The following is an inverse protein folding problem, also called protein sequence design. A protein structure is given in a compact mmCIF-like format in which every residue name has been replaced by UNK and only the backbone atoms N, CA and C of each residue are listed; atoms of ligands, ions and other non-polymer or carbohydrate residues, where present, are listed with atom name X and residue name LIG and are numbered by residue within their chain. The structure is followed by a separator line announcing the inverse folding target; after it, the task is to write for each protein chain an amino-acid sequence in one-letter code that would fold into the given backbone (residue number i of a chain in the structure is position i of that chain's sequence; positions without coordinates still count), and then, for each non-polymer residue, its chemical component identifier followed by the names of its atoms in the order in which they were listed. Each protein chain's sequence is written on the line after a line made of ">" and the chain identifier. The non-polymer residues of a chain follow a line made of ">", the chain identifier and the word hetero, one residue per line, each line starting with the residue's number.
data_IF_616702405065
#
_entry.id   IF_616702405065
#
_cell.length_a   1.000
_cell.length_b   1.000
_cell.length_c   1.000
_cell.angle_alpha   90.00
_cell.angle_beta   90.00
_cell.angle_gamma   90.00
#
_symmetry.space_group_name_H-M   'P 1'
#
loop_
_entity.id
_entity.type
_entity.pdbx_description
1 polymer ?
#
# COMPACT_ATOMS: atom_id res chain seq x y z
N UNK A 1 -20.71 -19.23 4.90
CA UNK A 1 -19.23 -18.13 4.50
C UNK A 1 -19.72 -16.90 4.02
N UNK A 2 -20.50 -15.59 4.59
CA UNK A 2 -20.88 -14.48 4.02
C UNK A 2 -19.67 -14.06 2.95
N UNK A 3 -20.31 -14.16 1.80
CA UNK A 3 -19.23 -13.51 0.88
C UNK A 3 -19.60 -11.93 0.15
N UNK A 4 -20.45 -11.16 1.25
CA UNK A 4 -20.78 -10.13 1.14
C UNK A 4 -20.59 -8.94 1.95
N UNK A 5 -19.72 -8.57 1.57
CA UNK A 5 -19.20 -7.14 2.91
C UNK A 5 -19.79 -5.90 1.94
N UNK A 6 -21.13 -5.57 1.89
CA UNK A 6 -21.71 -4.58 1.42
C UNK A 6 -21.34 -3.46 2.57
N UNK A 7 -21.20 -2.11 1.48
CA UNK A 7 -21.06 -0.98 2.68
C UNK A 7 -21.51 0.17 2.23
N UNK A 8 -22.17 1.00 2.98
CA UNK A 8 -22.54 2.18 2.30
C UNK A 8 -22.26 3.59 2.98
N UNK A 9 -22.35 4.71 2.26
CA UNK A 9 -22.31 5.96 2.98
C UNK A 9 -23.90 6.56 3.30
N UNK A 10 -24.93 5.90 2.91
CA UNK A 10 -26.04 6.50 2.68
C UNK A 10 -26.25 5.86 4.39
N UNK A 11 -26.84 6.88 5.52
CA UNK A 11 -27.75 6.39 6.86
C UNK A 11 -28.60 5.59 6.71
N UNK A 12 -30.43 6.21 5.46
CA UNK A 12 -30.66 5.81 4.88
C UNK A 12 -30.71 4.10 4.43
N UNK A 13 -30.44 3.72 3.80
CA UNK A 13 -29.82 2.59 3.17
C UNK A 13 -29.39 1.69 4.23
N UNK A 14 -28.52 2.16 5.52
CA UNK A 14 -27.82 1.13 6.35
C UNK A 14 -28.89 0.74 7.26
N UNK A 15 -30.14 1.71 7.27
CA UNK A 15 -30.89 1.67 8.17
C UNK A 15 -31.90 0.67 7.85
N UNK A 16 -32.21 0.39 6.19
CA UNK A 16 -33.00 -0.46 5.55
C UNK A 16 -32.08 -1.93 5.44
N UNK A 17 -31.18 -1.98 5.13
CA UNK A 17 -29.98 -2.84 5.51
C UNK A 17 -30.20 -3.80 7.07
N UNK A 18 -30.01 -2.64 7.91
CA UNK A 18 -30.22 -3.77 9.21
C UNK A 18 -31.69 -4.12 9.51
N UNK A 19 -32.69 -3.50 9.10
CA UNK A 19 -33.84 -4.24 9.08
C UNK A 19 -34.19 -5.68 8.32
N UNK A 20 -33.30 -5.38 6.73
CA UNK A 20 -33.61 -6.49 6.21
C UNK A 20 -32.53 -7.45 6.52
N UNK A 21 -31.98 -7.71 7.75
CA UNK A 21 -30.90 -8.73 8.47
C UNK A 21 -29.97 -8.67 7.93
N UNK A 22 -29.12 -7.66 6.47
CA UNK A 22 -27.88 -7.52 5.91
C UNK A 22 -26.71 -7.02 7.03
N UNK A 23 -26.24 -8.03 7.49
CA UNK A 23 -25.18 -7.37 8.39
C UNK A 23 -24.41 -6.44 7.38
N UNK A 24 -24.49 -5.12 7.70
CA UNK A 24 -23.75 -3.76 7.63
C UNK A 24 -22.85 -3.86 8.61
N UNK A 25 -21.34 -4.62 8.48
CA UNK A 25 -20.47 -4.30 9.45
C UNK A 25 -20.25 -3.04 10.56
N UNK A 26 -21.34 -2.54 10.44
CA UNK A 26 -21.74 -1.24 11.27
C UNK A 26 -21.86 -1.47 12.71
N UNK A 27 -21.03 -1.84 13.84
CA UNK A 27 -21.18 -2.06 15.11
C UNK A 27 -21.40 -0.44 16.11
N UNK A 28 -22.31 -0.39 16.68
CA UNK A 28 -22.61 1.09 17.17
C UNK A 28 -21.94 0.92 18.61
N UNK A 29 -20.91 -0.10 18.70
CA UNK A 29 -20.47 -0.45 20.23
C UNK A 29 -18.85 -0.27 19.51
N UNK A 30 -18.35 0.36 19.45
CA UNK A 30 -16.40 0.49 19.12
C UNK A 30 -15.95 2.02 19.40
N UNK A 31 -15.79 2.13 20.67
CA UNK A 31 -14.88 3.12 20.58
C UNK A 31 -13.71 3.47 19.45
N UNK A 32 -13.77 4.63 19.25
CA UNK A 32 -12.60 5.50 18.36
C UNK A 32 -11.57 4.88 18.30
N UNK A 33 -10.77 3.92 17.48
CA UNK A 33 -9.86 3.97 16.68
C UNK A 33 -9.41 1.88 17.06
N UNK A 34 -10.46 1.23 17.22
CA UNK A 34 -10.36 -0.26 17.36
C UNK A 34 -10.27 -0.83 15.93
N UNK A 35 -11.04 -0.48 15.02
CA UNK A 35 -11.45 -1.51 13.68
C UNK A 35 -10.44 -0.52 12.87
N UNK A 36 -9.95 -1.75 12.26
CA UNK A 36 -8.53 -1.36 10.72
C UNK A 36 -9.85 -0.76 9.69
N UNK A 37 -9.34 0.18 9.18
CA UNK A 37 -10.06 0.87 8.04
C UNK A 37 -10.74 0.26 6.94
N UNK A 38 -11.97 0.13 6.46
CA UNK A 38 -12.23 -0.58 5.65
C UNK A 38 -11.39 -0.33 4.03
N UNK A 39 -10.93 -1.37 3.50
CA UNK A 39 -10.03 -1.08 1.97
C UNK A 39 -10.80 -1.12 0.64
N UNK A 40 -11.07 -0.12 0.11
CA UNK A 40 -11.99 0.13 -1.48
C UNK A 40 -10.76 0.34 -2.10
N UNK A 41 -10.73 -0.69 -3.21
CA UNK A 41 -9.36 -0.75 -4.10
C UNK A 41 -7.77 -0.64 -3.91
N UNK A 42 -7.32 -0.72 -2.28
CA UNK A 42 -6.37 -1.01 -1.57
C UNK A 42 -6.17 0.26 -0.70
N UNK A 43 -7.41 1.39 -1.03
CA UNK A 43 -7.15 2.67 0.08
C UNK A 43 -8.24 2.09 0.57
N UNK A 44 -8.13 3.21 2.00
CA UNK A 44 -8.68 3.25 3.27
C UNK A 44 -10.23 3.87 2.85
N UNK A 45 -11.48 3.57 2.89
CA UNK A 45 -12.60 4.29 3.45
C UNK A 45 -13.36 4.10 4.73
N UNK A 46 -13.56 5.97 4.44
CA UNK A 46 -14.31 5.69 5.96
C UNK A 46 -15.84 6.50 5.17
N UNK A 47 -16.78 5.19 5.53
CA UNK A 47 -18.19 5.62 4.93
C UNK A 47 -19.31 6.75 5.80
N UNK A 48 -18.32 7.17 6.94
CA UNK A 48 -19.39 8.01 7.44
C UNK A 48 -18.81 9.19 7.22
N UNK A 49 -17.70 9.86 6.46
CA UNK A 49 -17.40 11.03 6.03
C UNK A 49 -17.29 11.15 4.85
N UNK A 50 -17.42 9.84 4.38
CA UNK A 50 -17.51 9.57 2.63
C UNK A 50 -15.67 10.14 2.08
N UNK A 51 -14.67 9.54 3.07
CA UNK A 51 -13.23 9.94 2.35
C UNK A 51 -12.95 8.93 1.99
N UNK A 52 -12.19 8.69 0.82
CA UNK A 52 -11.20 7.43 0.32
C UNK A 52 -9.66 8.31 0.90
N UNK A 53 -8.89 7.42 0.86
CA UNK A 53 -7.32 8.39 2.03
C UNK A 53 -6.33 6.81 1.30
N UNK A 54 -5.26 7.62 1.73
CA UNK A 54 -3.90 6.47 1.76
C UNK A 54 -3.53 7.27 3.38
N UNK A 55 -3.03 5.65 4.43
CA UNK A 55 -2.81 6.31 5.08
C UNK A 55 -1.20 5.27 5.17
N UNK A 56 -0.19 6.52 5.32
CA UNK A 56 1.05 5.69 4.92
C UNK A 56 1.78 5.46 6.54
N UNK A 57 0.93 5.18 7.93
CA UNK A 57 1.68 4.65 8.38
C UNK A 57 1.98 3.47 8.73
N UNK A 58 1.70 2.73 7.82
CA UNK A 58 2.20 1.08 7.99
C UNK A 58 2.83 0.99 7.03
N UNK A 59 3.56 1.50 5.92
CA UNK A 59 4.36 1.65 5.01
C UNK A 59 5.57 2.65 5.60
N UNK A 60 5.47 3.04 6.54
CA UNK A 60 6.33 4.58 7.76
C UNK A 60 6.99 3.38 8.09
N UNK A 61 6.37 2.92 8.97
CA UNK A 61 6.48 1.62 9.99
C UNK A 61 7.71 0.53 9.18
N UNK A 62 6.68 -0.13 8.17
CA UNK A 62 7.63 -0.94 7.40
C UNK A 62 9.33 -0.33 7.17
N UNK A 63 9.29 0.76 6.87
CA UNK A 63 10.73 1.20 6.38
C UNK A 63 11.06 1.75 7.32
N UNK A 64 10.70 2.16 8.97
CA UNK A 64 11.81 2.25 9.49
C UNK A 64 12.50 0.94 10.14
N UNK A 65 11.94 -0.16 9.44
CA UNK A 65 12.54 -1.48 9.65
C UNK A 65 14.16 -1.92 8.84
N UNK A 66 15.31 -1.88 8.76
CA UNK A 66 16.81 -2.15 7.95
C UNK A 66 16.04 -2.47 7.14
N UNK A 67 16.51 -1.98 5.27
CA UNK A 67 16.38 -1.88 3.95
C UNK A 67 17.61 -3.13 3.81
N UNK A 68 16.62 -4.35 3.88
CA UNK A 68 17.80 -5.45 3.63
C UNK A 68 17.92 -5.98 2.36
N UNK A 69 17.10 -5.35 1.66
CA UNK A 69 17.28 -5.98 -0.03
C UNK A 69 16.58 -5.42 -0.96
N UNK A 70 16.69 -5.64 -2.66
CA UNK A 70 16.19 -4.74 -3.79
C UNK A 70 14.42 -5.30 -3.21
N UNK A 71 14.20 -6.79 -3.19
CA UNK A 71 12.93 -7.22 -2.56
C UNK A 71 11.88 -6.89 -1.90
N UNK A 72 12.93 -6.18 -0.68
CA UNK A 72 12.70 -5.60 0.37
C UNK A 72 11.82 -4.30 -0.48
N UNK A 73 12.43 -3.64 -1.02
CA UNK A 73 12.13 -1.95 -1.52
C UNK A 73 10.71 -2.34 -2.13
N UNK A 74 10.68 -3.13 -3.02
CA UNK A 74 9.71 -3.81 -4.22
C UNK A 74 8.57 -4.07 -3.69
N UNK A 75 8.51 -4.99 -2.28
CA UNK A 75 7.62 -5.52 -1.61
C UNK A 75 7.01 -3.89 -0.94
N UNK A 76 8.14 -3.00 -0.53
CA UNK A 76 6.92 -1.70 -0.19
C UNK A 76 6.39 -0.83 -1.41
N UNK A 77 6.92 -0.67 -2.11
CA UNK A 77 6.58 0.12 -3.52
C UNK A 77 5.00 -0.93 -3.86
N UNK A 78 5.05 -2.24 -4.05
CA UNK A 78 4.12 -2.81 -4.49
C UNK A 78 2.80 -2.55 -4.01
N UNK A 79 2.93 -2.33 -2.49
CA UNK A 79 1.71 -1.72 -1.55
C UNK A 79 1.35 -1.06 -1.90
N UNK A 80 1.47 -0.04 -2.44
CA UNK A 80 1.19 1.03 -3.26
C UNK A 80 0.60 0.89 -4.61
N UNK A 81 -0.90 0.15 -4.43
CA UNK A 81 -1.62 -0.06 -5.89
C UNK A 81 -2.97 0.94 -5.86
N UNK A 82 -3.03 1.46 -7.20
CA UNK A 82 -3.63 2.11 -7.35
C UNK A 82 -4.04 2.46 -8.88
N UNK A 83 -5.52 1.60 -8.79
CA UNK A 83 -6.24 1.21 -10.19
C UNK A 83 -6.92 2.20 -10.72
N UNK A 84 -7.39 3.43 -9.83
CA UNK A 84 -8.42 4.53 -10.44
C UNK A 84 -6.77 6.08 -10.94
N UNK A 85 -5.81 5.66 -9.97
CA UNK A 85 -5.12 6.93 -10.49
C UNK A 85 -5.07 7.91 -9.21
N UNK A 86 -5.94 7.98 -7.91
CA UNK A 86 -5.78 8.79 -7.03
C UNK A 86 -4.56 9.05 -6.52
N UNK A 87 -3.73 8.09 -6.47
CA UNK A 87 -2.51 8.27 -6.02
C UNK A 87 -1.25 8.28 -6.89
N UNK A 88 -1.92 9.26 -8.22
CA UNK A 88 -1.35 8.84 -9.82
C UNK A 88 0.70 9.61 -9.52
N UNK A 89 0.23 11.12 -8.84
CA UNK A 89 1.50 12.11 -8.62
C UNK A 89 2.25 11.24 -7.83
N UNK A 90 2.00 10.15 -7.20
CA UNK A 90 2.88 9.10 -6.07
C UNK A 90 3.60 8.19 -7.13
N UNK A 91 2.11 7.51 -7.32
CA UNK A 91 2.41 6.02 -7.92
C UNK A 91 3.48 6.50 -9.16
N UNK A 92 3.74 7.63 -10.04
CA UNK A 92 4.73 7.47 -11.13
C UNK A 92 5.82 8.10 -10.25
N UNK A 93 6.12 7.77 -8.94
CA UNK A 93 7.27 8.60 -8.24
C UNK A 93 8.26 6.99 -8.29
N UNK A 94 7.10 6.45 -7.55
CA UNK A 94 7.04 4.79 -7.62
C UNK A 94 7.73 4.33 -8.73
N UNK A 95 7.24 4.20 -9.97
CA UNK A 95 7.46 3.52 -11.21
C UNK A 95 8.68 3.80 -11.37
N UNK A 96 9.32 5.26 -11.52
CA UNK A 96 10.70 5.55 -11.55
C UNK A 96 11.85 5.22 -10.69
N UNK A 97 11.26 5.18 -9.65
CA UNK A 97 12.68 3.87 -8.29
C UNK A 97 12.00 2.75 -8.29
N UNK A 98 11.19 2.24 -9.32
CA UNK A 98 11.25 0.60 -9.55
C UNK A 98 12.44 0.64 -10.47
N UNK A 99 12.28 1.38 -11.58
CA UNK A 99 12.90 1.63 -13.02
C UNK A 99 14.17 1.62 -12.49
N UNK A 100 14.68 2.41 -11.97
CA UNK A 100 16.19 2.85 -11.70
C UNK A 100 16.61 1.62 -10.42
N UNK A 101 16.25 1.06 -9.66
CA UNK A 101 15.97 -0.30 -8.86
C UNK A 101 16.07 -1.50 -10.02
N UNK A 102 15.89 -1.57 -11.28
CA UNK A 102 15.91 -2.27 -12.04
C UNK A 102 17.13 -2.45 -12.78
N UNK A 103 17.78 -0.88 -13.09
CA UNK A 103 19.00 -0.68 -14.13
C UNK A 103 20.67 -0.86 -13.13
N UNK A 104 19.96 -0.38 -11.76
CA UNK A 104 21.24 -0.67 -11.35
C UNK A 104 21.78 -1.93 -11.30
N UNK A 105 20.99 -3.07 -11.69
CA UNK A 105 22.52 -4.76 -11.99
C UNK A 105 22.16 -5.25 -10.23
N UNK A 106 21.29 -4.88 -9.01
CA UNK A 106 21.80 -5.18 -7.66
C UNK A 106 21.10 -6.32 -7.81
N UNK A 107 21.70 -7.45 -7.05
CA UNK A 107 20.59 -8.34 -6.45
C UNK A 107 19.53 -8.53 -6.02
N UNK A 108 18.35 -10.02 -6.10
CA UNK A 108 17.29 -9.91 -5.25
C UNK A 108 17.35 -9.70 -3.65
N UNK A 109 18.33 -9.89 -3.21
CA UNK A 109 18.37 -10.06 -1.78
C UNK A 109 19.81 -9.39 -0.74
N UNK A 110 20.66 -8.44 -1.86
CA UNK A 110 21.27 -7.86 -1.72
C UNK A 110 21.15 -6.21 -1.93
N UNK A 111 21.88 -5.48 -0.39
CA UNK A 111 21.83 -3.93 -1.55
C UNK A 111 23.24 -3.33 -0.64
N UNK A 112 23.97 -4.00 -1.34
CA UNK A 112 25.84 -3.40 -1.54
C UNK A 112 26.29 -4.21 -2.25
N UNK A 113 27.57 -3.46 -3.18
CA UNK A 113 28.20 -2.49 -2.93
C UNK A 113 28.53 -1.81 -3.89
N UNK A 114 28.12 0.02 -3.57
CA UNK A 114 28.57 0.92 -4.79
C UNK A 114 28.94 2.14 -3.66
N UNK A 115 28.92 2.13 -2.56
CA UNK A 115 29.95 3.43 -1.85
C UNK A 115 31.13 3.07 -1.63
N UNK A 116 31.89 1.82 -2.27
CA UNK A 116 33.33 2.04 -2.10
C UNK A 116 34.13 1.43 -3.17
N UNK A 117 34.15 2.49 -4.62
CA UNK A 117 35.28 2.37 -5.28
C UNK A 117 35.25 3.49 -6.39
N UNK A 118 35.34 4.59 -5.15
CA UNK A 118 36.82 5.36 -5.70
C UNK A 118 38.13 4.56 -6.17
N UNK A 119 38.19 4.71 -7.30
CA UNK A 119 39.76 4.32 -7.90
C UNK A 119 39.32 2.88 -8.83
N UNK A 120 40.30 2.76 -9.75
CA UNK A 120 40.18 1.71 -10.44
C UNK A 120 39.23 1.23 -11.30
N UNK A 121 39.03 0.44 -12.26
CA UNK A 121 38.53 0.06 -13.22
C UNK A 121 38.57 -1.20 -13.30
N UNK A 122 36.95 -2.24 -13.80
CA UNK A 122 37.56 -3.70 -14.23
C UNK A 122 36.70 -3.41 -15.31
N UNK A 123 36.91 -3.86 -16.21
CA UNK A 123 35.81 -3.84 -17.73
C UNK A 123 34.92 -5.31 -17.58
N UNK A 124 33.95 -5.29 -17.77
CA UNK A 124 32.77 -6.24 -17.88
C UNK A 124 32.88 -6.92 -19.11
N UNK A 125 33.18 -7.96 -19.11
CA UNK A 125 32.64 -8.23 -20.50
C UNK A 125 31.36 -9.72 -20.28
N UNK A 126 30.62 -9.17 -21.47
CA UNK A 126 29.32 -10.08 -21.55
C UNK A 126 29.70 -11.62 -22.32
N UNK A 127 29.05 -12.05 -20.75
CA UNK A 127 28.16 -13.45 -21.88
C UNK A 127 26.87 -13.38 -21.36
#
# INVERSE_FOLDING_TARGET
>A
MLLRKWRTNSKQLNLLWQQEGVETGFSETSAVDLKPPIKVLGLAWDSERDLIYFDPKDLLKLMSHKIESKRFILSVVGRIFDPIGILGPFVIKLKYLRQDLWTLGVDWNFLQSYVASGSSGVTKLRN
#
